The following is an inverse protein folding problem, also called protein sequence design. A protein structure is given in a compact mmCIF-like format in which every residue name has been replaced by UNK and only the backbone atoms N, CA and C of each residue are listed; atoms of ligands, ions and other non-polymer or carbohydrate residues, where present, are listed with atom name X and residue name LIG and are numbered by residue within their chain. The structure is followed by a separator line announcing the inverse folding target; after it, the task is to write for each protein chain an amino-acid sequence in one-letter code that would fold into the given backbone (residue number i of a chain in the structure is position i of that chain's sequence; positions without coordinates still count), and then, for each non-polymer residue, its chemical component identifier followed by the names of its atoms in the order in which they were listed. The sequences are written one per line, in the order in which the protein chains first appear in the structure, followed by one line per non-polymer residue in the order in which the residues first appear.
data_IF_226580582015
#
_entry.id   IF_226580582015
#
_cell.length_a   1.000
_cell.length_b   1.000
_cell.length_c   1.000
_cell.angle_alpha   90.00
_cell.angle_beta   90.00
_cell.angle_gamma   90.00
#
_symmetry.space_group_name_H-M   'P 1'
#
loop_
_entity.id
_entity.type
_entity.pdbx_description
1 polymer ?
#
# COMPACT_ATOMS: atom_id res chain seq x y z
N UNK A 1 -34.47 14.34 -1.81
CA UNK A 1 -33.59 15.13 -0.80
C UNK A 1 -32.50 13.45 -0.68
N UNK A 2 -33.06 12.40 -1.44
CA UNK A 2 -31.72 11.31 -1.59
C UNK A 2 -30.40 12.08 -2.60
N UNK A 3 -30.67 12.69 -3.47
CA UNK A 3 -29.81 13.23 -4.21
C UNK A 3 -29.22 13.94 -3.74
N UNK A 4 -29.29 15.22 -2.98
CA UNK A 4 -28.57 15.98 -1.90
C UNK A 4 -28.14 15.33 -0.97
N UNK A 5 -28.32 14.18 -0.21
CA UNK A 5 -27.21 13.68 0.63
C UNK A 5 -26.30 12.95 -0.09
N UNK A 6 -26.13 12.12 -1.31
CA UNK A 6 -25.53 11.74 -2.02
C UNK A 6 -24.66 12.49 -2.64
N UNK A 7 -25.03 13.73 -3.27
CA UNK A 7 -24.41 14.91 -3.59
C UNK A 7 -23.46 15.39 -2.36
N UNK A 8 -23.77 15.54 -1.73
CA UNK A 8 -22.84 16.36 -0.22
C UNK A 8 -21.81 15.00 0.20
N UNK A 9 -22.55 13.91 0.01
CA UNK A 9 -21.47 13.09 0.74
C UNK A 9 -20.32 13.04 -0.59
N UNK A 10 -20.76 12.71 -1.54
CA UNK A 10 -19.64 12.74 -2.55
C UNK A 10 -18.19 13.90 -2.73
N UNK A 11 -19.31 15.09 -2.16
CA UNK A 11 -18.58 16.47 -2.04
C UNK A 11 -17.47 16.00 -1.28
N UNK A 12 -17.85 15.68 0.32
CA UNK A 12 -17.24 15.70 1.27
C UNK A 12 -15.82 15.03 1.05
N UNK A 13 -16.37 13.65 0.20
CA UNK A 13 -15.55 12.52 0.11
C UNK A 13 -14.06 13.11 -1.27
N UNK A 14 -14.69 13.68 -1.66
CA UNK A 14 -14.07 14.32 -2.86
C UNK A 14 -12.80 15.01 -2.54
N UNK A 15 -13.18 16.20 -1.75
CA UNK A 15 -12.05 16.96 -0.83
C UNK A 15 -11.54 16.34 -0.10
N UNK A 16 -11.75 15.20 0.64
CA UNK A 16 -11.23 14.40 1.50
C UNK A 16 -9.92 13.63 1.43
N UNK A 17 -10.34 13.28 -0.06
CA UNK A 17 -9.00 12.36 -1.23
C UNK A 17 -8.45 13.61 -1.42
N UNK A 18 -8.43 14.21 -1.69
CA UNK A 18 -7.01 15.40 -1.61
C UNK A 18 -6.54 15.84 -0.68
N UNK A 19 -6.61 16.00 0.54
CA UNK A 19 -6.20 15.80 1.55
C UNK A 19 -5.35 15.05 2.33
N UNK A 20 -6.11 14.04 2.35
CA UNK A 20 -5.84 12.46 2.59
C UNK A 20 -5.09 12.52 4.27
N UNK A 21 -4.99 10.75 4.64
CA UNK A 21 -4.52 10.90 6.41
C UNK A 21 -5.64 11.21 7.10
N UNK A 22 -5.38 11.82 7.80
CA UNK A 22 -5.99 12.46 9.24
C UNK A 22 -7.34 13.35 8.87
N UNK A 23 -6.65 14.27 7.61
CA UNK A 23 -8.05 14.74 7.37
C UNK A 23 -8.80 14.15 7.20
N UNK A 24 -8.96 13.22 6.22
CA UNK A 24 -10.36 11.86 5.61
C UNK A 24 -11.27 11.67 6.87
N UNK A 25 -10.41 10.90 7.65
CA UNK A 25 -11.47 11.03 9.12
C UNK A 25 -12.44 12.11 9.71
N UNK A 26 -11.51 13.14 9.62
CA UNK A 26 -12.00 14.22 10.46
C UNK A 26 -13.01 15.08 9.21
N UNK A 27 -13.03 14.97 7.96
CA UNK A 27 -13.78 15.31 7.21
C UNK A 27 -14.66 14.57 7.17
N UNK A 28 -14.87 13.31 6.95
CA UNK A 28 -15.82 12.43 6.98
C UNK A 28 -16.58 12.30 8.25
N UNK A 29 -16.59 12.60 9.70
CA UNK A 29 -16.86 13.21 11.01
C UNK A 29 -17.51 14.22 10.47
N UNK A 30 -17.07 15.56 10.08
CA UNK A 30 -17.45 16.44 9.99
C UNK A 30 -18.88 16.64 8.67
N UNK A 31 -18.71 15.57 7.71
CA UNK A 31 -19.84 15.24 6.84
C UNK A 31 -21.02 14.73 7.12
N UNK A 32 -20.97 14.12 8.03
CA UNK A 32 -22.07 13.04 9.09
C UNK A 32 -22.02 13.86 10.27
N UNK A 33 -21.48 15.03 11.16
CA UNK A 33 -22.19 15.54 11.85
C UNK A 33 -23.06 16.90 11.06
N UNK A 34 -22.41 17.51 9.75
CA UNK A 34 -23.59 18.32 9.31
C UNK A 34 -24.52 17.73 8.75
N UNK A 35 -24.58 16.36 8.28
CA UNK A 35 -26.01 15.80 8.00
C UNK A 35 -27.20 15.56 8.93
N UNK A 36 -26.46 15.23 10.30
CA UNK A 36 -27.68 15.04 11.41
C UNK A 36 -27.79 15.93 12.15
N UNK A 37 -27.24 16.94 12.17
CA UNK A 37 -27.52 18.41 12.59
C UNK A 37 -28.64 19.47 11.84
N UNK A 38 -28.51 19.49 10.12
CA UNK A 38 -28.79 20.39 9.43
C UNK A 38 -29.87 19.55 8.69
N UNK A 39 -29.45 18.16 8.59
CA UNK A 39 -30.89 17.29 7.36
C UNK A 39 -32.02 16.68 9.00
N UNK A 40 -31.40 16.61 10.18
CA UNK A 40 -32.33 16.12 11.14
C UNK A 40 -31.79 14.40 10.94
N UNK A 41 -31.72 14.18 10.16
CA UNK A 41 -31.44 12.22 10.02
C UNK A 41 -30.73 11.39 11.51
N UNK A 42 -31.43 10.79 12.09
CA UNK A 42 -31.11 10.07 13.54
C UNK A 42 -29.44 9.41 12.95
N UNK A 43 -28.21 9.65 13.71
CA UNK A 43 -27.36 9.07 13.59
C UNK A 43 -27.26 7.70 14.17
N UNK A 44 -26.81 6.78 13.25
CA UNK A 44 -26.47 5.31 13.56
C UNK A 44 -26.09 5.20 14.91
N UNK A 45 -25.68 3.91 15.63
CA UNK A 45 -24.88 3.50 16.37
C UNK A 45 -23.63 3.56 16.31
N UNK A 46 -22.74 4.20 17.04
CA UNK A 46 -21.34 4.54 16.55
C UNK A 46 -20.44 2.86 16.86
N UNK A 47 -19.96 2.55 15.84
CA UNK A 47 -19.33 0.84 15.84
C UNK A 47 -18.39 0.65 16.74
N UNK A 48 -18.59 0.99 17.94
CA UNK A 48 -17.18 0.88 18.78
C UNK A 48 -16.37 -0.86 18.62
N UNK A 49 -17.18 -1.42 18.44
CA UNK A 49 -16.65 -3.00 17.91
C UNK A 49 -15.45 -2.72 16.92
N UNK A 50 -15.86 -2.49 15.68
CA UNK A 50 -15.39 -1.86 14.92
C UNK A 50 -13.47 -1.03 14.97
N UNK A 51 -14.23 0.00 15.72
CA UNK A 51 -12.84 0.49 16.56
C UNK A 51 -12.03 0.28 17.05
N UNK A 52 -12.53 -0.66 17.88
CA UNK A 52 -11.24 -0.74 18.87
C UNK A 52 -10.55 -2.52 18.22
N UNK A 53 -11.17 -3.15 17.30
CA UNK A 53 -10.79 -4.00 16.28
C UNK A 53 -9.51 -3.25 15.18
N UNK A 54 -9.84 -2.52 14.99
CA UNK A 54 -9.07 -1.68 13.63
C UNK A 54 -7.83 -1.22 14.62
N UNK A 55 -8.18 -0.96 15.98
CA UNK A 55 -6.69 -0.05 16.61
C UNK A 55 -5.96 -1.47 17.14
N UNK A 56 -6.52 -2.48 17.64
CA UNK A 56 -6.18 -3.81 18.16
C UNK A 56 -5.26 -4.61 16.64
N UNK A 57 -5.55 -4.43 15.58
CA UNK A 57 -4.79 -4.99 14.58
C UNK A 57 -3.71 -3.92 13.71
N UNK A 58 -3.78 -2.41 14.40
CA UNK A 58 -2.95 -1.23 13.94
C UNK A 58 -1.75 -1.42 15.35
N UNK A 59 -2.39 -1.79 16.31
CA UNK A 59 -1.00 -1.96 17.47
C UNK A 59 -0.18 -3.36 17.79
N UNK A 60 -1.06 -4.27 16.79
CA UNK A 60 0.02 -5.42 16.08
C UNK A 60 0.57 -5.29 15.42
N UNK A 61 0.23 -4.70 13.89
CA UNK A 61 0.97 -4.51 13.06
C UNK A 61 2.53 -3.17 13.48
N UNK A 62 2.02 -2.64 14.04
CA UNK A 62 2.92 -1.48 14.79
C UNK A 62 4.33 -2.30 15.41
N UNK A 63 3.97 -3.41 16.23
CA UNK A 63 4.52 -3.99 17.23
C UNK A 63 5.77 -4.83 16.19
N UNK A 64 5.12 -5.47 14.93
CA UNK A 64 5.51 -6.19 14.30
C UNK A 64 6.79 -5.55 13.11
N UNK A 65 5.84 -4.05 12.87
CA UNK A 65 7.36 -3.44 12.66
C UNK A 65 8.39 -2.72 13.33
N UNK A 66 8.31 -2.72 14.80
CA UNK A 66 9.17 -2.03 15.73
C UNK A 66 10.18 -3.62 15.74
N UNK A 67 9.83 -4.41 16.07
CA UNK A 67 10.39 -5.82 16.15
C UNK A 67 11.03 -6.49 14.90
N UNK A 68 11.34 -5.85 13.67
CA UNK A 68 11.57 -6.25 12.63
C UNK A 68 11.35 -7.15 11.69
N UNK A 69 10.22 -7.59 12.65
CA UNK A 69 8.92 -9.28 11.91
C UNK A 69 9.29 -8.74 11.08
N UNK A 70 8.41 -7.84 10.06
CA UNK A 70 8.31 -7.65 9.00
C UNK A 70 9.48 -7.77 7.65
N UNK A 71 10.57 -7.24 8.13
CA UNK A 71 11.97 -7.66 7.45
C UNK A 71 12.27 -9.20 7.22
N UNK A 72 11.75 -10.41 9.01
CA UNK A 72 11.87 -11.44 8.35
C UNK A 72 10.90 -11.99 7.55
N UNK A 73 9.28 -11.89 7.38
CA UNK A 73 8.45 -12.18 6.36
C UNK A 73 9.50 -12.08 4.98
N UNK A 74 9.50 -10.94 4.80
CA UNK A 74 9.70 -10.27 3.37
C UNK A 74 11.29 -11.30 2.96
N UNK A 75 11.78 -11.68 4.22
CA UNK A 75 13.61 -12.76 3.61
C UNK A 75 12.91 -14.34 3.52
N UNK A 76 11.72 -14.74 4.14
CA UNK A 76 11.30 -15.48 3.90
C UNK A 76 10.09 -15.75 2.12
N UNK A 77 9.64 -14.95 1.84
CA UNK A 77 8.85 -14.56 1.05
C UNK A 77 10.24 -14.57 -0.10
N UNK A 78 11.44 -13.92 -0.33
CA UNK A 78 12.24 -13.88 -0.96
C UNK A 78 12.90 -15.15 -1.20
N UNK A 79 13.23 -16.01 -0.02
CA UNK A 79 13.49 -17.45 -0.13
C UNK A 79 12.92 -18.29 -1.28
N UNK A 80 11.56 -18.55 -0.70
CA UNK A 80 10.29 -18.87 -1.27
C UNK A 80 10.01 -18.68 -2.51
N UNK A 81 10.02 -17.34 -3.06
CA UNK A 81 10.46 -17.04 -4.41
C UNK A 81 11.51 -17.46 -5.33
N UNK A 82 12.86 -17.19 -4.93
CA UNK A 82 13.91 -17.78 -5.33
C UNK A 82 13.78 -19.04 -5.17
N UNK A 83 13.19 -20.29 -4.34
CA UNK A 83 13.14 -21.39 -4.69
C UNK A 83 12.44 -22.24 -5.85
N UNK A 84 11.59 -21.68 -6.05
CA UNK A 84 10.70 -22.10 -7.28
C UNK A 84 10.18 -20.58 -8.05
N UNK A 85 11.33 -20.31 -8.84
CA UNK A 85 11.25 -19.31 -9.92
C UNK A 85 10.21 -20.03 -11.09
N UNK A 86 9.40 -21.38 -11.21
CA UNK A 86 8.67 -21.44 -12.03
C UNK A 86 7.29 -21.19 -11.59
N UNK A 87 6.83 -20.47 -10.65
CA UNK A 87 5.40 -20.62 -10.18
C UNK A 87 5.40 -18.84 -9.92
N UNK A 88 6.13 -17.92 -10.14
CA UNK A 88 6.34 -16.51 -9.75
C UNK A 88 4.92 -15.86 -9.83
N UNK A 89 4.42 -16.12 -11.26
CA UNK A 89 3.18 -15.29 -11.39
C UNK A 89 1.49 -15.27 -10.52
N UNK A 90 1.91 -16.60 -9.60
CA UNK A 90 1.05 -17.49 -9.02
C UNK A 90 1.93 -16.94 -7.23
N UNK A 91 3.03 -17.20 -6.97
CA UNK A 91 3.67 -17.05 -5.51
C UNK A 91 3.52 -15.76 -5.52
N UNK A 92 3.96 -15.14 -6.14
CA UNK A 92 4.25 -13.17 -5.94
C UNK A 92 2.77 -12.78 -5.26
N UNK A 93 1.74 -13.13 -6.10
CA UNK A 93 0.65 -12.27 -5.51
C UNK A 93 0.15 -13.08 -3.78
N UNK A 94 -0.11 -14.17 -4.13
CA UNK A 94 -0.21 -15.18 -3.13
C UNK A 94 0.33 -14.63 -1.64
N UNK A 95 2.10 -14.72 -2.04
CA UNK A 95 2.64 -14.05 -0.85
C UNK A 95 2.79 -12.30 -0.54
N UNK A 96 2.42 -11.69 -1.58
CA UNK A 96 2.06 -10.12 -0.85
C UNK A 96 0.50 -10.24 -0.23
N UNK A 97 -0.48 -11.09 -1.10
CA UNK A 97 -1.46 -10.98 -0.39
C UNK A 97 -1.52 -11.66 1.49
N UNK A 98 -0.99 -12.49 1.63
CA UNK A 98 -0.17 -12.93 2.75
C UNK A 98 0.21 -12.06 3.68
N UNK A 99 0.94 -11.58 3.19
CA UNK A 99 1.68 -10.36 3.63
C UNK A 99 0.71 -8.62 4.45
N UNK A 100 -0.11 -8.59 3.36
CA UNK A 100 -0.94 -7.42 3.75
C UNK A 100 -1.80 -8.12 4.41
N UNK A 101 -2.51 -9.05 4.74
CA UNK A 101 -3.51 -9.80 5.46
C UNK A 101 -3.19 -9.44 7.14
N UNK A 102 -1.69 -10.17 6.89
CA UNK A 102 -0.79 -10.16 8.17
C UNK A 102 -0.35 -9.18 8.58
N UNK A 103 -0.18 -7.96 7.64
CA UNK A 103 0.13 -6.24 8.37
C UNK A 103 -1.00 -5.41 8.37
N UNK A 104 -2.08 -5.71 7.55
CA UNK A 104 -3.17 -4.62 7.63
C UNK A 104 -2.85 -3.73 7.15
N UNK A 105 -1.84 -3.40 5.88
CA UNK A 105 -1.03 -2.05 5.14
C UNK A 105 -0.49 -2.34 4.13
N UNK A 106 -1.55 -1.51 2.67
CA UNK A 106 -0.54 -1.44 1.51
C UNK A 106 1.03 -1.64 1.76
N UNK A 107 1.08 -0.48 2.77
CA UNK A 107 2.48 0.21 2.27
C UNK A 107 4.11 -1.37 2.53
N UNK A 108 3.38 -2.28 2.98
CA UNK A 108 4.22 -3.56 3.88
C UNK A 108 4.61 -4.56 1.93
N UNK A 109 3.83 -4.01 1.19
CA UNK A 109 4.29 -4.10 -0.07
C UNK A 109 5.25 -3.86 -1.12
N UNK A 110 5.26 -2.45 -0.59
CA UNK A 110 6.82 -2.21 -1.16
C UNK A 110 7.66 -2.76 -1.33
N UNK A 111 8.29 -3.59 -0.27
CA UNK A 111 9.63 -3.90 -0.02
C UNK A 111 10.08 -5.16 -0.60
N UNK A 112 8.43 -6.25 -1.20
CA UNK A 112 8.40 -7.43 -2.04
C UNK A 112 8.63 -7.18 -3.18
N UNK A 113 8.48 -5.71 -3.84
CA UNK A 113 8.32 -5.43 -5.54
C UNK A 113 9.75 -5.88 -5.95
N UNK A 114 10.72 -5.39 -5.73
CA UNK A 114 12.12 -5.43 -5.96
C UNK A 114 12.18 -6.97 -6.17
N UNK A 115 12.25 -7.61 -5.29
CA UNK A 115 12.36 -8.77 -5.38
C UNK A 115 11.68 -10.00 -6.63
N UNK A 116 10.32 -9.18 -6.69
CA UNK A 116 9.11 -10.54 -7.45
C UNK A 116 9.81 -9.53 -8.76
N UNK A 117 10.67 -8.56 -9.16
CA UNK A 117 10.71 -8.14 -10.12
C UNK A 117 12.80 -9.17 -10.71
N UNK A 118 13.31 -9.17 -9.24
CA UNK A 118 14.16 -9.67 -9.80
C UNK A 118 14.16 -11.37 -10.24
N UNK A 119 12.88 -11.69 -9.57
CA UNK A 119 13.11 -13.53 -9.91
C UNK A 119 12.12 -12.92 -11.12
N UNK A 120 11.25 -12.46 -11.63
CA UNK A 120 10.73 -12.22 -12.99
C UNK A 120 11.41 -11.94 -13.96
N UNK A 121 12.96 -11.52 -13.81
CA UNK A 121 13.54 -11.04 -14.82
C UNK A 121 14.65 -12.61 -14.90
N UNK A 122 14.65 -13.15 -13.56
CA UNK A 122 15.62 -14.76 -14.09
C UNK A 122 15.11 -15.77 -14.62
N UNK A 123 13.87 -15.45 -14.73
CA UNK A 123 12.68 -16.12 -15.67
C UNK A 123 12.96 -15.83 -16.91
N UNK A 124 12.94 -14.61 -17.45
CA UNK A 124 12.77 -14.41 -18.86
C UNK A 124 11.45 -14.15 -19.06
N UNK A 125 10.32 -13.81 -18.34
CA UNK A 125 8.97 -13.25 -18.40
C UNK A 125 9.03 -12.04 -18.77
N UNK A 126 10.06 -11.22 -18.36
CA UNK A 126 9.84 -9.59 -18.65
C UNK A 126 11.30 -9.47 -19.22
N UNK A 127 11.52 -9.22 -20.19
CA UNK A 127 12.98 -8.44 -20.99
C UNK A 127 13.15 -7.21 -20.38
N UNK A 128 14.28 -6.56 -19.20
CA UNK A 128 14.47 -5.23 -18.93
C UNK A 128 15.38 -4.81 -20.60
N UNK A 129 15.19 -3.80 -21.05
CA UNK A 129 16.10 -3.34 -21.56
C UNK A 129 17.01 -2.93 -21.27
N UNK A 130 18.50 -3.14 -21.62
CA UNK A 130 19.71 -3.72 -21.73
C UNK A 130 20.26 -3.31 -20.23
N UNK A 131 21.59 -3.56 -19.68
CA UNK A 131 22.35 -4.54 -18.66
C UNK A 131 22.65 -3.03 -17.46
N UNK A 132 22.81 -1.96 -18.11
CA UNK A 132 22.49 -1.01 -16.92
C UNK A 132 20.96 -0.86 -16.09
N UNK A 133 20.04 -1.16 -16.65
CA UNK A 133 18.63 -1.03 -15.77
C UNK A 133 18.98 -2.24 -15.08
N UNK A 134 19.11 -3.14 -15.10
CA UNK A 134 19.31 -4.36 -14.36
C UNK A 134 19.71 -4.47 -13.32
N UNK A 135 21.11 -3.38 -13.24
CA UNK A 135 21.52 -3.26 -11.98
C UNK A 135 21.25 -2.29 -11.46
N UNK A 136 20.06 -1.29 -11.82
CA UNK A 136 19.57 -0.55 -10.75
C UNK A 136 18.42 -0.77 -10.40
N UNK A 137 17.86 -2.10 -10.80
CA UNK A 137 16.22 -2.16 -10.43
C UNK A 137 16.80 -3.45 -9.38
N UNK A 138 17.68 -4.16 -9.97
CA UNK A 138 18.84 -5.53 -8.53
C UNK A 138 19.26 -4.70 -6.77
N UNK A 139 19.24 -3.04 -7.30
CA UNK A 139 19.54 -2.15 -5.88
C UNK A 139 18.25 -1.36 -5.45
N UNK A 140 16.53 -1.87 -6.43
CA UNK A 140 15.73 -1.17 -6.16
C UNK A 140 15.87 0.55 -6.34
N UNK A 141 16.60 0.67 -7.45
CA UNK A 141 16.45 1.99 -8.21
C UNK A 141 15.49 2.01 -9.49
N UNK A 142 14.85 2.98 -9.47
CA UNK A 142 13.61 3.19 -10.48
C UNK A 142 14.66 4.40 -11.24
N UNK A 143 14.21 4.28 -13.01
CA UNK A 143 14.67 4.87 -13.94
C UNK A 143 13.25 5.93 -14.15
N UNK A 144 13.74 7.08 -13.43
CA UNK A 144 13.14 8.63 -13.48
C UNK A 144 13.15 9.25 -14.94
N UNK A 145 12.07 9.19 -15.40
CA UNK A 145 12.44 10.04 -17.18
C UNK A 145 13.16 11.39 -17.22
N UNK A 146 13.09 12.43 -16.04
CA UNK A 146 14.24 13.52 -16.17
C UNK A 146 15.26 13.12 -15.87
N UNK A 147 15.78 12.05 -15.52
CA UNK A 147 17.05 11.97 -15.26
C UNK A 147 17.67 11.55 -16.54
N UNK A 148 18.80 11.57 -16.89
CA UNK A 148 19.72 11.34 -18.14
C UNK A 148 20.00 9.85 -18.11
N UNK A 149 20.31 9.32 -19.23
CA UNK A 149 19.95 8.03 -19.25
C UNK A 149 21.05 6.85 -18.73
N UNK A 150 21.65 7.51 -17.96
CA UNK A 150 22.80 7.15 -17.56
C UNK A 150 22.38 6.76 -15.57
N UNK A 151 21.63 7.61 -14.64
CA UNK A 151 21.22 7.73 -13.74
C UNK A 151 20.00 6.77 -13.42
N UNK A 152 20.23 6.27 -11.45
CA UNK A 152 19.46 5.22 -11.22
C UNK A 152 18.87 5.87 -10.03
N UNK A 153 17.61 6.28 -9.73
CA UNK A 153 17.18 6.73 -8.57
C UNK A 153 16.48 6.22 -7.63
N UNK A 154 16.43 5.98 -6.35
CA UNK A 154 15.60 5.62 -5.19
C UNK A 154 14.93 6.78 -4.40
N UNK A 155 14.00 7.20 -4.76
CA UNK A 155 13.18 8.18 -4.41
C UNK A 155 13.55 9.61 -5.35
N UNK A 156 13.99 10.86 -4.13
CA UNK A 156 14.22 11.72 -4.56
C UNK A 156 15.71 11.64 -5.22
N UNK A 157 16.71 10.55 -4.40
CA UNK A 157 17.76 10.49 -4.62
C UNK A 157 18.32 10.15 -5.61
N UNK A 158 19.25 10.97 -6.86
CA UNK A 158 20.07 10.32 -7.82
C UNK A 158 21.26 10.06 -7.65
N UNK A 159 21.55 8.32 -7.97
CA UNK A 159 23.37 7.59 -8.18
C UNK A 159 23.77 7.55 -9.12
#
# INVERSE_FOLDING_TARGET
MFYVHMLLLLAVIFVGIRYGGIAFGLLGGLGVSILSFFFGIAPGQPPIGVMLIILAVVAASATLEATGGLKLLVKYAEILLRKHPSKVVFLGPLCTYSLTVLVGTGHSVYPLLPVIYDVSIKRGIRRAPNGSLNYCIANGYYRKPDCGRSRCCYGDCCH
#
